data_IF_108121135075
#
_entry.id   IF_108121135075
#
_cell.length_a   1.000
_cell.length_b   1.000
_cell.length_c   1.000
_cell.angle_alpha   90.00
_cell.angle_beta   90.00
_cell.angle_gamma   90.00
#
_symmetry.space_group_name_H-M   'P 1'
#
loop_
_entity.id
_entity.type
_entity.pdbx_description
1 polymer ?
#
# COMPACT_ATOMS: atom_id res chain seq x y z
N UNK A 1 33.09 -10.83 37.02
CA UNK A 1 32.52 -10.37 35.37
C UNK A 1 32.55 -8.22 35.78
N UNK A 2 33.77 -7.87 35.43
CA UNK A 2 34.36 -6.65 35.53
C UNK A 2 33.35 -5.65 35.18
N UNK A 3 32.67 -4.53 36.02
CA UNK A 3 31.77 -3.86 35.72
C UNK A 3 32.18 -2.75 34.51
N UNK A 4 33.28 -2.55 33.66
CA UNK A 4 33.92 -2.00 32.34
C UNK A 4 32.98 -3.41 31.21
N UNK A 5 33.01 -4.49 31.81
CA UNK A 5 32.91 -5.14 30.49
C UNK A 5 30.89 -5.05 30.35
N UNK A 6 30.38 -5.08 31.11
CA UNK A 6 29.31 -4.84 31.93
C UNK A 6 28.65 -3.54 31.07
N UNK A 7 29.09 -2.43 30.90
CA UNK A 7 29.03 -1.03 30.40
C UNK A 7 29.38 -1.43 29.03
N UNK A 8 30.57 -2.10 28.28
CA UNK A 8 30.76 -2.45 27.22
C UNK A 8 29.68 -3.03 26.42
N UNK A 9 29.27 -3.92 26.69
CA UNK A 9 27.72 -5.26 26.66
C UNK A 9 26.79 -4.37 26.40
N UNK A 10 26.28 -3.53 27.47
CA UNK A 10 25.26 -2.67 27.54
C UNK A 10 25.44 -1.71 26.02
N UNK A 11 26.70 -1.33 25.83
CA UNK A 11 26.38 -0.34 25.09
C UNK A 11 26.41 -0.78 23.36
N UNK A 12 26.55 -2.35 23.65
CA UNK A 12 27.13 -2.66 21.68
C UNK A 12 25.36 -3.58 21.71
N UNK A 13 24.91 -3.60 22.82
CA UNK A 13 23.30 -3.83 22.84
C UNK A 13 22.37 -3.16 22.42
N UNK A 14 22.84 -1.78 23.45
CA UNK A 14 21.90 -1.00 23.29
C UNK A 14 21.97 -0.07 21.71
N UNK A 15 23.56 0.00 20.73
CA UNK A 15 23.73 0.29 19.94
C UNK A 15 22.61 -0.61 18.65
N UNK A 16 22.91 -2.14 18.90
CA UNK A 16 22.41 -3.02 17.79
C UNK A 16 21.08 -2.81 17.76
N UNK A 17 20.67 -2.55 19.19
CA UNK A 17 18.70 -2.24 19.39
C UNK A 17 18.41 -1.09 18.48
N UNK A 18 19.39 0.30 18.74
CA UNK A 18 19.09 1.20 17.61
C UNK A 18 19.12 1.30 16.39
N UNK A 19 19.91 0.09 15.58
CA UNK A 19 19.93 0.14 14.50
C UNK A 19 19.25 -0.61 13.58
N UNK A 20 18.30 -1.79 14.80
CA UNK A 20 17.25 -2.77 13.89
C UNK A 20 15.98 -1.83 13.22
N UNK A 21 15.15 -0.60 13.81
CA UNK A 21 14.44 0.20 12.93
C UNK A 21 14.76 0.50 11.64
N UNK A 22 15.98 1.12 11.26
CA UNK A 22 16.44 1.57 10.11
C UNK A 22 16.35 0.31 8.96
N UNK A 23 16.18 -0.63 9.18
CA UNK A 23 16.48 -2.17 8.68
C UNK A 23 15.48 -2.15 7.89
N UNK A 24 14.12 -2.10 8.13
CA UNK A 24 12.84 -2.26 7.50
C UNK A 24 12.29 -1.24 6.52
N UNK A 25 12.86 -0.07 5.97
CA UNK A 25 12.19 0.18 4.95
C UNK A 25 12.70 -0.27 3.11
N UNK A 26 12.05 -1.66 3.35
CA UNK A 26 11.84 -2.40 2.03
C UNK A 26 10.56 -2.14 2.05
N UNK A 27 10.10 -0.37 1.24
CA UNK A 27 8.59 -0.25 1.16
C UNK A 27 8.17 -0.41 0.08
N UNK A 28 7.82 -2.01 -0.25
CA UNK A 28 6.98 -2.84 -1.37
C UNK A 28 7.68 -2.15 -2.55
N UNK A 29 8.75 -3.19 -3.08
CA UNK A 29 9.48 -2.54 -4.65
C UNK A 29 8.52 -2.96 -5.88
N UNK A 30 7.36 -3.60 -5.57
CA UNK A 30 6.20 -4.09 -6.18
C UNK A 30 4.97 -4.17 -5.80
N UNK A 31 3.73 -4.42 -7.04
CA UNK A 31 2.48 -4.55 -7.17
C UNK A 31 2.21 -5.80 -6.99
N UNK A 32 1.63 -6.33 -6.09
CA UNK A 32 1.27 -8.10 -5.51
C UNK A 32 0.00 -7.88 -5.74
N UNK A 33 -0.44 -9.51 -5.85
CA UNK A 33 -1.97 -10.09 -5.99
C UNK A 33 -2.29 -9.68 -4.69
N UNK A 34 -3.94 -8.75 -4.52
CA UNK A 34 -4.50 -8.61 -2.93
C UNK A 34 -3.46 -7.54 -2.21
N UNK A 35 -2.57 -6.05 -3.03
CA UNK A 35 -2.72 -5.18 -2.82
C UNK A 35 -3.33 -4.23 -2.81
N UNK A 36 -3.49 -3.12 -1.92
CA UNK A 36 -4.09 -1.90 -1.62
C UNK A 36 -3.20 -1.18 -1.78
N UNK A 37 -4.20 -0.25 -3.09
CA UNK A 37 -3.64 0.71 -3.36
C UNK A 37 -4.18 2.05 -3.71
N UNK A 38 -3.88 3.48 -3.81
CA UNK A 38 -4.14 4.60 -4.38
C UNK A 38 -3.92 5.14 -5.06
N UNK A 39 -4.67 5.49 -5.86
CA UNK A 39 -4.26 6.05 -7.69
C UNK A 39 -4.24 7.65 -7.61
N UNK A 40 -2.84 8.19 -7.39
CA UNK A 40 -3.09 9.90 -7.38
C UNK A 40 -2.41 10.09 -8.88
N UNK A 41 -2.93 11.22 -8.98
CA UNK A 41 -3.11 11.92 -10.32
C UNK A 41 -1.99 12.87 -10.12
N UNK A 42 -1.04 12.86 -10.71
CA UNK A 42 0.46 13.58 -10.09
C UNK A 42 0.28 15.23 -10.71
N UNK A 43 -0.81 15.50 -11.72
CA UNK A 43 -0.74 17.05 -11.60
C UNK A 43 -1.91 17.62 -10.83
N UNK A 44 -2.80 17.14 -10.97
CA UNK A 44 -4.19 17.81 -10.16
C UNK A 44 -3.76 17.57 -8.54
N UNK A 45 -3.05 16.58 -8.11
CA UNK A 45 -2.96 16.40 -7.32
C UNK A 45 -4.03 15.83 -6.32
N UNK A 46 -5.21 15.33 -7.61
CA UNK A 46 -6.49 14.38 -6.53
C UNK A 46 -6.05 12.90 -7.35
N UNK A 47 -6.74 11.68 -6.06
CA UNK A 47 -7.35 10.86 -5.63
C UNK A 47 -7.98 9.76 -6.57
N UNK A 48 -8.24 8.90 -7.22
CA UNK A 48 -9.12 8.09 -7.87
C UNK A 48 -10.01 7.39 -6.58
N UNK A 49 -11.64 8.08 -6.99
CA UNK A 49 -12.64 7.61 -5.32
C UNK A 49 -13.76 7.34 -5.91
N UNK A 50 -14.47 6.67 -5.14
CA UNK A 50 -15.47 5.52 -5.75
C UNK A 50 -16.88 6.10 -4.77
N UNK A 51 -18.29 6.84 -5.10
CA UNK A 51 -18.84 7.06 -4.45
C UNK A 51 -20.33 6.55 -5.07
N UNK A 52 -21.13 7.36 -4.29
CA UNK A 52 -22.50 7.01 -4.59
C UNK A 52 -23.27 8.61 -5.34
N UNK A 53 -23.44 8.46 -6.36
CA UNK A 53 -24.56 9.66 -7.00
C UNK A 53 -25.27 9.22 -6.92
N UNK A 54 -26.27 9.99 -6.64
CA UNK A 54 -28.08 10.09 -7.33
C UNK A 54 -28.39 10.52 -8.14
N UNK A 55 -27.80 9.87 -9.26
CA UNK A 55 -28.71 10.54 -10.75
C UNK A 55 -30.12 9.55 -10.99
N UNK A 56 -30.79 10.74 -11.74
CA UNK A 56 -32.50 10.68 -10.98
C UNK A 56 -33.11 9.43 -12.68
N UNK A 57 -32.04 9.17 -13.09
CA UNK A 57 -32.10 8.15 -13.72
C UNK A 57 -30.72 7.37 -14.37
N UNK A 58 -30.17 5.89 -14.53
CA UNK A 58 -29.11 5.40 -14.85
C UNK A 58 -29.40 4.06 -14.65
N UNK A 59 -27.88 3.75 -14.70
CA UNK A 59 -27.55 2.20 -14.49
C UNK A 59 -27.98 1.99 -12.68
N UNK A 60 -27.73 2.61 -11.83
CA UNK A 60 -27.50 3.08 -10.18
C UNK A 60 -26.02 2.30 -9.61
N UNK A 61 -25.44 2.30 -10.43
CA UNK A 61 -24.07 2.31 -10.25
C UNK A 61 -23.53 3.11 -9.56
N UNK A 62 -22.39 2.76 -8.69
CA UNK A 62 -20.95 3.85 -8.28
C UNK A 62 -20.60 4.47 -9.07
N UNK A 63 -20.39 6.17 -9.02
CA UNK A 63 -19.49 6.51 -10.17
C UNK A 63 -17.57 6.74 -9.06
N UNK A 64 -17.11 6.59 -10.27
CA UNK A 64 -15.74 7.24 -10.18
C UNK A 64 -15.26 8.47 -10.66
N UNK A 65 -14.69 9.26 -9.88
CA UNK A 65 -14.37 10.50 -9.78
C UNK A 65 -12.96 10.58 -9.15
N UNK A 66 -12.68 12.35 -8.98
CA UNK A 66 -11.80 12.65 -8.40
C UNK A 66 -11.57 13.36 -7.07
N UNK A 67 -10.74 13.17 -6.01
CA UNK A 67 -11.24 13.88 -5.08
C UNK A 67 -9.77 14.38 -4.20
N UNK A 68 -9.61 15.65 -3.37
CA UNK A 68 -8.91 16.15 -2.76
C UNK A 68 -8.35 15.26 -1.60
N UNK A 69 -9.38 14.48 -1.09
CA UNK A 69 -9.27 13.98 0.50
C UNK A 69 -8.19 12.87 0.34
N UNK A 70 -7.33 12.52 0.99
CA UNK A 70 -6.10 12.15 1.21
C UNK A 70 -6.49 10.39 1.65
N UNK A 71 -7.15 10.58 2.86
CA UNK A 71 -7.94 9.46 3.83
C UNK A 71 -9.10 9.01 3.66
N UNK A 72 -9.72 9.32 2.29
CA UNK A 72 -11.25 8.80 2.44
C UNK A 72 -10.74 7.36 1.80
N UNK A 73 -11.55 6.41 2.73
CA UNK A 73 -11.40 5.22 2.18
C UNK A 73 -11.67 4.48 0.68
N UNK A 74 -12.77 5.41 0.23
CA UNK A 74 -13.21 4.57 -1.35
C UNK A 74 -12.72 5.07 -2.15
N UNK A 75 -11.21 5.54 -1.80
CA UNK A 75 -10.13 6.23 -2.87
C UNK A 75 -9.09 4.48 -3.16
N UNK A 76 -9.59 3.86 -1.87
CA UNK A 76 -8.68 2.32 -2.14
C UNK A 76 -9.13 1.24 -3.14
N UNK A 77 -8.06 0.81 -3.92
CA UNK A 77 -8.40 0.12 -5.04
C UNK A 77 -7.52 -1.13 -4.67
N UNK A 78 -8.36 -2.56 -4.91
CA UNK A 78 -7.92 -4.06 -4.63
C UNK A 78 -7.30 -4.75 -5.87
N UNK A 79 -5.63 -4.98 -5.98
CA UNK A 79 -4.86 -5.45 -7.25
C UNK A 79 -5.87 -7.20 -6.96
N UNK A 80 -6.84 -7.30 -7.79
CA UNK A 80 -7.04 -9.25 -8.20
C UNK A 80 -6.62 -9.36 -9.72
N UNK A 81 -5.95 -10.69 -9.75
CA UNK A 81 -5.66 -11.35 -10.85
C UNK A 81 -6.59 -11.74 -12.03
N UNK A 82 -6.25 -11.58 -13.19
CA UNK A 82 -7.21 -11.94 -13.97
C UNK A 82 -8.67 -13.11 -13.79
N UNK A 83 -9.64 -12.71 -14.56
CA UNK A 83 -10.85 -13.42 -14.10
C UNK A 83 -10.34 -14.83 -14.69
N UNK A 84 -10.61 -16.16 -14.11
CA UNK A 84 -10.05 -17.59 -14.53
C UNK A 84 -8.75 -17.75 -14.50
N UNK A 85 -7.96 -17.04 -14.00
CA UNK A 85 -6.57 -17.18 -13.62
C UNK A 85 -6.34 -16.60 -12.03
N UNK A 86 -6.38 -17.50 -11.12
CA UNK A 86 -6.15 -16.73 -9.58
C UNK A 86 -5.00 -16.82 -9.49
N UNK A 87 -4.42 -15.46 -9.06
CA UNK A 87 -3.32 -15.29 -8.38
C UNK A 87 -3.38 -15.67 -6.74
N UNK A 88 -2.14 -16.00 -6.14
CA UNK A 88 -2.16 -15.73 -4.81
C UNK A 88 -1.99 -14.61 -4.31
N UNK A 89 -1.95 -14.21 -3.22
CA UNK A 89 -1.92 -13.04 -2.33
C UNK A 89 -0.05 -12.90 -2.08
N UNK A 90 -0.08 -12.01 -2.43
CA UNK A 90 1.67 -11.78 -2.33
C UNK A 90 2.25 -12.06 -3.91
N UNK A 91 1.72 -12.59 -4.73
CA UNK A 91 2.30 -13.09 -6.09
C UNK A 91 2.49 -11.49 -6.43
N UNK A 92 4.00 -11.49 -6.94
CA UNK A 92 4.65 -9.81 -8.06
C UNK A 92 3.41 -10.05 -9.49
N UNK A 93 2.59 -8.67 -9.35
CA UNK A 93 2.12 -8.73 -10.62
C UNK A 93 3.01 -8.15 -11.78
N UNK A 94 3.63 -8.73 -13.18
CA UNK A 94 4.02 -8.19 -14.15
C UNK A 94 4.15 -7.08 -14.27
N UNK A 95 4.91 -6.51 -15.44
CA UNK A 95 4.06 -5.37 -15.85
C UNK A 95 3.54 -5.96 -17.36
N UNK A 96 2.36 -4.84 -17.83
CA UNK A 96 2.13 -5.36 -18.91
C UNK A 96 0.82 -6.83 -18.36
N UNK A 97 0.61 -7.55 -17.54
CA UNK A 97 -0.57 -7.55 -16.57
C UNK A 97 -1.55 -6.89 -16.83
N UNK A 98 -2.40 -7.57 -17.19
CA UNK A 98 -4.39 -7.27 -16.97
C UNK A 98 -4.31 -7.67 -16.07
N UNK A 99 -4.88 -6.66 -14.64
CA UNK A 99 -5.58 -6.76 -13.85
C UNK A 99 -7.06 -6.45 -13.58
N UNK A 100 -7.82 -6.89 -12.36
CA UNK A 100 -9.02 -6.44 -11.53
C UNK A 100 -9.16 -5.97 -10.95
#
# INVERSE_FOLDING_TARGET
MNISRLFTISSILFIELCLIPFAFSELYSYVTCGSVIKLLNNHLKVRLHSHEVKYGSGSGQQSVTAIEDHDDVNSHWVIKGKSGKMCKRGDPITCGTTIF
#
